data_IF_354675725310
#
_entry.id   IF_354675725310
#
_cell.length_a   1.000
_cell.length_b   1.000
_cell.length_c   1.000
_cell.angle_alpha   90.00
_cell.angle_beta   90.00
_cell.angle_gamma   90.00
#
_symmetry.space_group_name_H-M   'P 1'
#
loop_
_entity.id
_entity.type
_entity.pdbx_description
1 polymer ?
#
# COMPACT_ATOMS: atom_id res chain seq x y z
N UNK A 1 0.61 -10.72 8.30
CA UNK A 1 -0.72 -10.59 8.32
C UNK A 1 -1.18 -10.42 7.00
N UNK A 2 -2.31 -10.87 6.62
CA UNK A 2 -3.27 -10.62 5.18
C UNK A 2 -2.77 -11.53 4.53
N UNK A 3 -1.63 -12.58 4.75
CA UNK A 3 -1.32 -13.87 4.60
C UNK A 3 -2.42 -15.17 5.00
N UNK A 4 -2.78 -15.69 4.04
CA UNK A 4 -3.51 -17.33 4.26
C UNK A 4 -2.86 -18.73 4.26
N UNK A 5 -3.84 -19.40 4.49
CA UNK A 5 -2.67 -20.77 4.63
C UNK A 5 -2.33 -21.71 3.22
N UNK A 6 -2.41 -20.84 2.43
CA UNK A 6 -2.44 -20.99 0.88
C UNK A 6 -0.76 -20.07 0.75
N UNK A 7 0.28 -20.70 0.40
CA UNK A 7 1.09 -19.31 -0.09
C UNK A 7 0.78 -19.06 -1.09
N UNK A 8 1.44 -17.68 -1.38
CA UNK A 8 0.95 -16.88 -2.59
C UNK A 8 -0.27 -15.93 -2.66
N UNK A 9 -1.63 -16.94 -1.93
CA UNK A 9 -3.33 -16.12 -1.82
C UNK A 9 -2.80 -15.13 0.06
N UNK A 10 -3.30 -14.30 -0.34
CA UNK A 10 -3.01 -13.26 0.71
C UNK A 10 -5.33 -12.24 0.77
N UNK A 11 -5.64 -12.07 1.54
CA UNK A 11 -6.70 -11.72 2.00
C UNK A 11 -6.72 -10.06 2.44
N UNK A 12 -7.71 -9.35 2.23
CA UNK A 12 -7.97 -8.17 2.71
C UNK A 12 -9.25 -7.35 2.45
N UNK A 13 -9.78 -6.68 3.69
CA UNK A 13 -11.09 -6.17 3.35
C UNK A 13 -11.47 -6.82 4.68
N UNK A 14 -13.13 -7.15 4.30
CA UNK A 14 -13.96 -7.67 5.13
C UNK A 14 -13.85 -9.73 5.02
N UNK A 15 -13.16 -9.72 4.00
CA UNK A 15 -13.29 -11.06 3.80
C UNK A 15 -11.93 -11.88 4.93
N UNK A 16 -11.04 -11.01 5.25
CA UNK A 16 -9.98 -11.25 6.53
C UNK A 16 -10.34 -10.99 7.44
N UNK A 17 -10.16 -12.15 8.48
CA UNK A 17 -10.69 -12.48 9.99
C UNK A 17 -9.31 -12.39 10.47
N UNK A 18 -8.60 -11.95 11.63
CA UNK A 18 -7.68 -11.97 12.37
C UNK A 18 -8.23 -11.74 13.96
N UNK A 19 -7.47 -11.77 14.83
CA UNK A 19 -7.65 -11.04 16.27
C UNK A 19 -7.12 -9.66 15.75
N UNK A 20 -7.16 -8.44 16.60
CA UNK A 20 -7.11 -6.35 15.98
C UNK A 20 -7.50 -6.47 14.61
N UNK A 21 -8.31 -7.27 14.25
CA UNK A 21 -8.75 -6.63 12.63
C UNK A 21 -9.68 -5.27 13.45
N UNK A 22 -9.66 -3.97 12.25
CA UNK A 22 -10.59 -3.31 12.48
C UNK A 22 -11.55 -3.40 11.35
N UNK A 23 -12.74 -3.67 11.33
CA UNK A 23 -14.33 -3.94 10.39
C UNK A 23 -14.37 -2.21 10.43
N UNK A 24 -13.81 -1.67 9.70
CA UNK A 24 -13.64 0.25 9.07
C UNK A 24 -13.21 -0.17 7.54
N UNK A 25 -13.69 1.27 6.92
CA UNK A 25 -13.08 1.78 5.38
C UNK A 25 -10.95 1.69 6.07
N UNK A 26 -11.51 2.35 7.29
CA UNK A 26 -9.44 2.65 7.33
C UNK A 26 -8.76 1.37 7.56
N UNK A 27 -9.52 0.35 8.33
CA UNK A 27 -8.49 -0.90 8.12
C UNK A 27 -8.48 -1.43 7.22
N UNK A 28 -9.65 -1.52 6.16
CA UNK A 28 -9.42 -2.28 4.58
C UNK A 28 -8.02 -1.92 4.12
N UNK A 29 -7.54 -0.62 4.57
CA UNK A 29 -6.42 -0.10 3.83
C UNK A 29 -4.80 -0.61 4.17
N UNK A 30 -5.27 -0.77 5.67
CA UNK A 30 -4.24 -1.37 6.07
C UNK A 30 -4.37 -3.11 5.71
N UNK A 31 -5.14 -3.42 5.33
CA UNK A 31 -4.62 -5.01 5.73
C UNK A 31 -4.38 -4.71 4.12
N UNK A 32 -4.50 -4.08 3.06
CA UNK A 32 -4.15 -4.21 1.48
C UNK A 32 -2.85 -3.76 1.25
N UNK A 33 -2.24 -2.55 2.31
CA UNK A 33 -1.14 -2.32 2.10
C UNK A 33 -0.36 -3.50 2.69
N UNK A 34 -0.62 -4.41 3.68
CA UNK A 34 -0.04 -5.00 3.75
C UNK A 34 -0.16 -6.72 2.90
N UNK A 35 -1.02 -6.87 2.51
CA UNK A 35 -0.90 -7.86 1.58
C UNK A 35 -0.47 -7.67 0.42
N UNK A 36 -0.26 -6.39 -0.19
CA UNK A 36 0.38 -5.99 -1.34
C UNK A 36 1.81 -6.23 -1.03
N UNK A 37 2.30 -5.72 0.13
CA UNK A 37 4.20 -6.24 0.54
C UNK A 37 4.35 -7.21 0.35
N UNK A 38 3.51 -8.40 1.25
CA UNK A 38 3.70 -9.55 1.62
C UNK A 38 3.59 -10.45 -0.20
N UNK A 39 2.59 -10.38 -1.12
CA UNK A 39 2.53 -10.38 -2.00
C UNK A 39 3.75 -9.88 -3.41
N UNK A 40 4.80 -8.85 -2.63
CA UNK A 40 5.73 -8.27 -3.52
C UNK A 40 6.82 -9.23 -3.08
N UNK A 41 7.33 -9.65 -1.84
CA UNK A 41 8.15 -10.45 -1.39
C UNK A 41 7.87 -11.98 -1.77
N UNK A 42 6.58 -12.29 -2.44
CA UNK A 42 6.20 -13.91 -2.14
C UNK A 42 7.08 -13.63 -3.76
N UNK A 43 6.46 -13.00 -4.62
CA UNK A 43 7.46 -12.77 -6.17
C UNK A 43 8.51 -12.61 -6.43
N UNK A 44 9.18 -11.57 -5.35
CA UNK A 44 10.35 -10.93 -5.19
C UNK A 44 10.51 -11.21 -4.15
N UNK A 45 11.48 -12.55 -3.81
CA UNK A 45 11.81 -12.58 -2.24
C UNK A 45 13.01 -11.98 -1.78
N UNK A 46 13.71 -11.20 -2.51
CA UNK A 46 14.60 -10.18 -1.93
C UNK A 46 14.30 -8.74 -2.20
N UNK A 47 12.88 -8.61 -2.30
CA UNK A 47 12.31 -7.30 -2.12
C UNK A 47 12.22 -6.65 -0.67
N UNK A 48 12.53 -5.40 -0.23
CA UNK A 48 11.89 -4.87 0.73
C UNK A 48 10.99 -4.91 1.49
N UNK A 49 11.03 -5.60 3.14
CA UNK A 49 9.25 -5.93 3.15
C UNK A 49 8.22 -5.07 3.29
N UNK A 50 8.50 -3.54 3.08
CA UNK A 50 7.46 -2.60 2.85
C UNK A 50 7.72 -1.47 1.43
N UNK A 51 6.62 -0.91 0.93
CA UNK A 51 6.69 0.00 -0.37
C UNK A 51 7.34 1.06 0.75
N UNK A 52 8.33 1.61 -0.58
CA UNK A 52 8.99 3.26 0.37
C UNK A 52 7.49 4.06 0.47
N UNK A 53 7.86 5.37 1.34
CA UNK A 53 6.84 5.93 1.46
C UNK A 53 6.51 7.04 0.68
N UNK A 54 5.35 7.38 0.27
CA UNK A 54 4.97 7.95 -1.14
C UNK A 54 5.57 9.86 -1.09
N UNK A 55 6.00 10.34 -0.29
CA UNK A 55 6.97 11.17 -0.69
C UNK A 55 8.09 11.49 -0.95
N UNK A 56 8.66 10.39 -0.80
CA UNK A 56 9.99 9.67 -1.49
C UNK A 56 10.31 9.16 -2.34
N UNK A 57 8.94 8.29 -3.24
CA UNK A 57 9.29 7.16 -4.19
C UNK A 57 9.14 8.02 -5.36
N UNK A 58 10.55 7.70 -5.97
CA UNK A 58 10.83 8.22 -7.14
C UNK A 58 9.32 7.86 -8.23
N UNK A 59 8.78 7.17 -8.77
CA UNK A 59 7.51 6.85 -9.29
C UNK A 59 6.53 8.50 -9.11
N UNK A 60 6.50 9.39 -8.24
CA UNK A 60 5.45 9.47 -8.04
C UNK A 60 5.99 11.44 -8.39
N UNK A 61 7.28 11.08 -8.53
CA UNK A 61 8.41 13.02 -8.92
C UNK A 61 7.43 13.69 -9.53
N UNK A 62 7.65 12.97 -11.19
CA UNK A 62 6.98 13.90 -12.29
C UNK A 62 5.73 14.03 -12.24
N UNK A 63 4.84 13.62 -10.94
CA UNK A 63 3.34 13.85 -10.81
C UNK A 63 3.44 15.06 -9.44
N UNK A 64 4.67 14.63 -8.98
CA UNK A 64 3.94 15.85 -7.60
C UNK A 64 4.89 17.19 -8.20
N UNK A 65 5.94 17.25 -8.84
CA UNK A 65 6.10 18.22 -10.01
C UNK A 65 5.42 19.09 -10.66
N UNK A 66 4.10 18.42 -11.25
CA UNK A 66 3.17 18.95 -12.19
C UNK A 66 1.77 19.48 -11.28
N UNK A 67 1.63 18.70 -9.76
CA UNK A 67 0.70 19.28 -8.75
C UNK A 67 1.31 20.18 -7.92
N UNK A 68 2.58 20.72 -7.84
CA UNK A 68 2.95 21.93 -7.45
C UNK A 68 2.59 23.07 -8.34
N UNK A 69 3.13 22.56 -9.33
CA UNK A 69 3.03 24.09 -10.10
C UNK A 69 1.62 24.23 -10.51
N UNK A 70 1.00 22.97 -10.64
CA UNK A 70 -0.74 23.66 -10.64
C UNK A 70 -1.20 24.06 -9.25
N UNK A 71 -0.77 24.19 -7.81
CA UNK A 71 -1.30 24.99 -6.80
C UNK A 71 -0.61 26.40 -6.77
N UNK A 72 0.85 26.00 -7.56
CA UNK A 72 1.14 27.97 -7.84
C UNK A 72 0.62 28.58 -8.59
N UNK A 73 0.04 28.22 -9.81
CA UNK A 73 -0.80 28.52 -10.98
C UNK A 73 -1.96 29.30 -10.40
N UNK A 74 -2.49 28.17 -9.39
CA UNK A 74 -4.06 28.35 -9.34
C UNK A 74 -4.16 29.84 -8.06
N UNK A 75 -3.06 30.30 -7.59
CA UNK A 75 -2.81 31.16 -6.45
C UNK A 75 -2.68 32.00 -7.15
N UNK A 76 -1.90 32.76 -8.24
CA UNK A 76 -1.60 34.07 -8.64
C UNK A 76 -2.97 34.13 -10.12
#
# INVERSE_FOLDING_TARGET
MSETSVPGLFAARDILHHEGKLHLIAGAFQDAANAVNKAKQYIEPGAEETGRVSSHHEIFKERNIKLVKHLYEQRT
#
